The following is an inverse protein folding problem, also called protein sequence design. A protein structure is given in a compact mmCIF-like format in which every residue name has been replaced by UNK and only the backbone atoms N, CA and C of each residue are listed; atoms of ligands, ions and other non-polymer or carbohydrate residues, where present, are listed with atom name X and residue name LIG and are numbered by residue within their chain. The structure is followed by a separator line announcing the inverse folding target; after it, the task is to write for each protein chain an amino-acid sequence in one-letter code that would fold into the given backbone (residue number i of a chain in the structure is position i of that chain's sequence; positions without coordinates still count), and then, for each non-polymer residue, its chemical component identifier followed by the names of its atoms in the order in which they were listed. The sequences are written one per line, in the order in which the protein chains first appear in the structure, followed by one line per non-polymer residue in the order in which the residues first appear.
data_IF_384889733939
#
_entry.id   IF_384889733939
#
_cell.length_a   1.000
_cell.length_b   1.000
_cell.length_c   1.000
_cell.angle_alpha   90.00
_cell.angle_beta   90.00
_cell.angle_gamma   90.00
#
_symmetry.space_group_name_H-M   'P 1'
#
loop_
_entity.id
_entity.type
_entity.pdbx_description
1 polymer ?
#
# COMPACT_ATOMS: atom_id res chain seq x y z
N UNK A 1 -17.26 -20.29 10.64
CA UNK A 1 -17.67 -18.84 9.86
C UNK A 1 -16.63 -18.27 9.76
N UNK A 2 -15.33 -17.55 8.57
CA UNK A 2 -14.56 -16.58 8.85
C UNK A 2 -14.83 -15.48 8.85
N UNK A 3 -14.26 -14.57 10.04
CA UNK A 3 -14.56 -13.33 10.66
C UNK A 3 -13.63 -12.39 9.87
N UNK A 4 -14.06 -11.20 9.56
CA UNK A 4 -13.24 -10.19 8.99
C UNK A 4 -12.12 -9.50 10.53
N UNK A 5 -10.58 -9.39 9.43
CA UNK A 5 -10.04 -9.18 10.83
C UNK A 5 -9.17 -7.61 10.34
N UNK A 6 -9.00 -6.86 11.74
CA UNK A 6 -8.08 -5.41 11.53
C UNK A 6 -7.39 -5.37 12.48
N UNK A 7 -6.69 -4.31 12.66
CA UNK A 7 -5.43 -4.45 13.67
C UNK A 7 -5.75 -4.09 14.87
N UNK A 8 -5.17 -4.87 16.22
CA UNK A 8 -5.83 -4.25 17.85
C UNK A 8 -5.21 -3.12 17.90
N UNK A 9 -4.02 -2.75 17.12
CA UNK A 9 -3.50 -1.42 17.82
C UNK A 9 -2.69 -0.84 16.19
N UNK A 10 -2.61 0.63 16.81
CA UNK A 10 -1.78 1.39 15.74
C UNK A 10 -0.04 0.98 15.33
N UNK A 11 0.39 0.51 14.47
CA UNK A 11 1.71 0.10 14.49
C UNK A 11 2.43 1.19 13.41
N UNK A 12 3.39 1.43 13.48
CA UNK A 12 4.23 2.80 12.77
C UNK A 12 5.57 1.91 12.26
N UNK A 13 6.13 2.17 11.31
CA UNK A 13 7.70 1.49 10.57
C UNK A 13 7.96 2.47 9.69
N UNK A 14 9.26 2.79 9.89
CA UNK A 14 10.15 3.86 9.14
C UNK A 14 11.32 3.79 8.48
N UNK A 15 11.05 3.94 6.94
CA UNK A 15 12.08 3.12 5.97
C UNK A 15 13.04 4.49 5.26
N UNK A 16 13.27 3.74 3.96
CA UNK A 16 14.04 4.44 2.88
C UNK A 16 12.67 4.12 1.58
N UNK A 17 12.04 5.60 0.98
CA UNK A 17 11.01 5.19 -0.32
C UNK A 17 12.40 5.02 -1.22
N UNK A 18 11.80 3.90 -1.96
CA UNK A 18 12.49 3.38 -2.72
C UNK A 18 12.83 4.42 -3.92
N UNK A 19 11.93 4.93 -4.42
CA UNK A 19 11.99 6.11 -5.87
C UNK A 19 12.37 7.39 -5.15
N UNK A 20 12.36 8.05 -4.11
CA UNK A 20 12.72 8.99 -4.01
C UNK A 20 14.28 9.17 -2.86
N UNK A 21 14.70 7.83 -2.22
CA UNK A 21 15.96 8.12 -1.14
C UNK A 21 15.38 8.55 -0.23
N UNK A 22 13.86 9.46 0.28
CA UNK A 22 13.55 9.86 1.72
C UNK A 22 13.18 8.82 2.42
N UNK A 23 13.54 9.46 3.55
CA UNK A 23 12.99 8.75 4.38
C UNK A 23 11.16 8.66 4.70
N UNK A 24 10.60 7.75 4.75
CA UNK A 24 8.87 7.61 4.68
C UNK A 24 8.70 6.75 6.02
N UNK A 25 7.29 7.72 6.62
CA UNK A 25 6.50 6.56 7.55
C UNK A 25 6.12 6.31 7.54
N UNK A 26 5.65 4.99 7.32
CA UNK A 26 4.59 4.26 7.26
C UNK A 26 3.80 3.96 8.81
N UNK A 27 2.17 4.28 8.67
CA UNK A 27 1.86 4.23 9.93
C UNK A 27 0.45 3.21 9.40
N UNK A 28 0.52 1.63 10.10
CA UNK A 28 -0.95 1.22 10.16
C UNK A 28 -1.94 1.33 11.24
N UNK A 29 -3.42 1.66 10.49
CA UNK A 29 -4.30 2.55 11.55
C UNK A 29 -5.48 0.76 11.56
N UNK A 30 -5.92 0.34 12.68
CA UNK A 30 -7.06 -0.44 12.74
C UNK A 30 -8.43 0.50 11.66
N UNK A 31 -9.56 -0.17 11.76
CA UNK A 31 -10.69 0.48 10.34
C UNK A 31 -11.73 -0.77 10.77
N UNK A 32 -12.87 -0.04 10.97
CA UNK A 32 -14.16 -0.78 11.24
C UNK A 32 -14.60 -1.75 10.32
N UNK A 33 -15.39 -2.69 10.72
CA UNK A 33 -15.56 -3.89 9.46
C UNK A 33 -16.04 -3.33 8.24
N UNK A 34 -15.94 -4.15 7.40
CA UNK A 34 -16.20 -3.40 5.61
C UNK A 34 -15.55 -2.21 5.05
N UNK A 35 -14.61 -1.30 5.72
CA UNK A 35 -14.04 -0.81 5.64
C UNK A 35 -13.16 -0.99 3.93
N UNK A 36 -12.96 -2.02 3.77
CA UNK A 36 -11.25 -2.58 2.93
C UNK A 36 -10.14 -2.17 3.50
N UNK A 37 -9.37 -2.26 2.24
CA UNK A 37 -7.94 -1.47 2.65
C UNK A 37 -7.91 -0.27 2.47
N UNK A 38 -7.60 0.71 3.00
CA UNK A 38 -6.99 2.39 2.34
C UNK A 38 -5.99 2.91 2.29
N UNK A 39 -5.34 3.09 1.85
CA UNK A 39 -4.40 3.84 1.47
C UNK A 39 -4.10 5.55 1.94
N UNK A 40 -3.07 6.09 2.49
CA UNK A 40 -3.83 7.56 2.64
C UNK A 40 -1.99 8.56 2.14
N UNK A 41 -1.67 9.11 1.64
CA UNK A 41 -1.07 10.25 1.54
C UNK A 41 -1.48 11.43 2.58
N UNK A 42 -0.52 11.36 3.77
CA UNK A 42 0.06 12.41 5.05
C UNK A 42 0.21 13.71 4.37
N UNK A 43 1.12 13.34 3.16
CA UNK A 43 2.40 14.29 2.72
C UNK A 43 1.58 15.75 2.12
N UNK A 44 0.06 14.95 1.44
CA UNK A 44 -0.48 16.26 0.93
C UNK A 44 -1.31 16.93 1.82
N UNK A 45 -1.84 18.01 1.45
CA UNK A 45 -2.79 19.22 2.13
C UNK A 45 -3.90 19.49 1.48
N UNK A 46 -5.12 18.82 1.49
CA UNK A 46 -6.03 18.15 2.31
C UNK A 46 -5.00 16.74 2.24
N UNK A 47 -4.83 15.83 3.30
CA UNK A 47 -4.47 13.98 3.00
C UNK A 47 -5.43 13.27 1.97
N UNK A 48 -4.93 12.57 1.14
CA UNK A 48 -5.44 12.20 -0.30
C UNK A 48 -5.66 10.48 0.11
N UNK A 49 -7.47 10.46 0.01
CA UNK A 49 -7.29 8.49 0.49
C UNK A 49 -7.29 8.43 -0.83
N UNK A 50 -6.74 7.03 -1.11
CA UNK A 50 -6.80 5.72 -2.00
C UNK A 50 -7.23 4.42 -1.29
N UNK A 51 -8.48 4.01 -1.45
CA UNK A 51 -9.33 2.59 -1.54
C UNK A 51 -8.62 1.52 -2.81
N UNK A 52 -8.42 0.67 -1.69
CA UNK A 52 -7.73 -0.46 -2.73
C UNK A 52 -8.85 -0.83 -3.75
N UNK A 53 -8.51 -0.40 -4.67
CA UNK A 53 -9.63 -0.85 -5.99
C UNK A 53 -8.94 -1.04 -6.83
N UNK A 54 -9.49 -2.65 -7.55
CA UNK A 54 -8.70 -2.97 -8.95
C UNK A 54 -9.45 -1.94 -10.08
N UNK A 55 -10.29 -1.33 -10.23
CA UNK A 55 -10.12 -0.49 -11.08
C UNK A 55 -9.76 1.09 -10.88
N UNK A 56 -9.01 1.39 -9.98
CA UNK A 56 -8.06 2.41 -9.51
C UNK A 56 -6.78 2.07 -9.55
N UNK A 57 -6.34 0.77 -10.22
CA UNK A 57 -4.97 -0.02 -10.35
C UNK A 57 -4.18 0.93 -11.76
N UNK A 58 -3.14 1.45 -11.63
CA UNK A 58 -2.39 1.66 -12.80
C UNK A 58 -0.76 1.40 -12.83
N UNK A 59 0.00 1.62 -14.16
CA UNK A 59 1.29 1.06 -14.12
C UNK A 59 1.56 -0.17 -13.14
N UNK A 60 1.40 -1.42 -13.77
CA UNK A 60 1.60 -2.47 -13.51
C UNK A 60 3.55 -2.96 -13.73
N UNK A 61 4.08 -2.32 -14.68
CA UNK A 61 4.93 -3.01 -15.27
C UNK A 61 6.27 -2.90 -14.29
N UNK A 62 6.28 -2.55 -13.29
CA UNK A 62 7.69 -2.10 -12.14
C UNK A 62 6.73 -1.92 -11.01
N UNK A 63 5.54 -1.59 -10.49
CA UNK A 63 4.94 -1.42 -9.20
C UNK A 63 3.39 -1.79 -9.25
N UNK A 64 2.67 -1.72 -8.07
CA UNK A 64 1.14 -1.45 -8.11
C UNK A 64 0.81 -0.01 -8.23
N UNK A 65 0.41 0.85 -8.87
CA UNK A 65 -0.11 2.13 -8.38
C UNK A 65 -1.41 2.00 -8.40
N UNK A 66 -1.53 2.78 -7.35
CA UNK A 66 -3.23 3.57 -7.02
C UNK A 66 -3.58 4.74 -7.74
N UNK A 67 -4.14 5.04 -8.49
CA UNK A 67 -4.58 6.54 -8.87
C UNK A 67 -5.57 6.75 -8.51
N UNK A 68 -6.02 8.41 -7.93
CA UNK A 68 -7.36 9.01 -8.07
C UNK A 68 -8.15 10.08 -9.05
N UNK A 69 -8.85 10.31 -9.41
CA UNK A 69 -9.45 11.58 -10.07
C UNK A 69 -9.02 12.43 -10.76
N UNK A 70 -7.96 12.89 -9.53
CA UNK A 70 -6.81 14.03 -10.25
C UNK A 70 -5.54 13.47 -10.07
N UNK A 71 -5.46 12.44 -10.48
CA UNK A 71 -4.13 12.07 -10.77
C UNK A 71 -3.71 12.02 -10.04
N UNK A 72 -3.60 11.83 -8.97
CA UNK A 72 -2.24 11.78 -7.58
C UNK A 72 -2.16 10.45 -7.39
N UNK A 73 -1.42 9.99 -7.27
CA UNK A 73 -0.58 8.69 -7.44
C UNK A 73 0.17 8.01 -5.81
N UNK A 74 -0.39 6.71 -5.67
CA UNK A 74 0.89 6.69 -4.33
C UNK A 74 1.53 4.65 -4.64
N UNK A 75 2.69 4.73 -4.94
CA UNK A 75 3.26 3.31 -5.78
C UNK A 75 4.18 2.71 -4.79
N UNK A 76 3.69 1.29 -4.50
CA UNK A 76 4.37 0.14 -3.98
C UNK A 76 5.12 -0.68 -4.93
N UNK A 77 6.37 -0.31 -5.32
CA UNK A 77 7.51 -1.55 -6.12
C UNK A 77 7.68 -2.72 -4.86
N UNK A 78 7.32 -3.74 -5.74
CA UNK A 78 7.89 -5.43 -5.42
C UNK A 78 9.14 -5.37 -6.53
N UNK A 79 9.75 -5.57 -6.14
CA UNK A 79 11.36 -6.19 -6.95
C UNK A 79 10.52 -7.10 -7.54
N UNK A 80 11.44 -7.35 -9.43
CA UNK A 80 10.90 -8.05 -10.01
C UNK A 80 11.93 -8.98 -9.86
N UNK A 81 12.58 -9.36 -8.88
CA UNK A 81 13.40 -10.66 -8.71
C UNK A 81 13.24 -11.54 -7.56
N UNK A 82 12.23 -11.09 -6.82
CA UNK A 82 11.83 -12.59 -5.76
C UNK A 82 10.58 -13.31 -5.71
N UNK A 83 10.61 -13.33 -7.42
CA UNK A 83 9.34 -14.21 -7.88
C UNK A 83 10.15 -16.05 -8.69
N UNK A 84 11.35 -15.95 -8.49
CA UNK A 84 12.31 -17.04 -9.57
C UNK A 84 13.34 -17.83 -8.65
N UNK A 85 13.49 -17.89 -7.31
CA UNK A 85 13.85 -19.43 -6.71
C UNK A 85 13.67 -19.62 -5.56
N UNK A 86 12.76 -20.66 -5.27
CA UNK A 86 13.18 -21.79 -3.99
C UNK A 86 12.53 -21.38 -3.05
N UNK A 87 10.63 -21.91 -3.52
CA UNK A 87 10.33 -22.88 -2.20
C UNK A 87 9.74 -23.78 -3.07
N UNK A 88 10.28 -24.47 -3.81
CA UNK A 88 10.02 -26.26 -3.91
C UNK A 88 10.00 -27.01 -2.47
N UNK A 89 8.91 -27.57 -2.26
CA UNK A 89 8.79 -28.70 -1.16
C UNK A 89 10.22 -29.69 -1.28
N UNK A 90 10.96 -29.79 0.22
CA UNK A 90 10.50 -30.97 0.59
C UNK A 90 10.87 -30.87 1.94
#
# INVERSE_FOLDING_TARGET
MIKQRTLKRIVQATGVGLHTGKKVTLTLRPAPANTGVIYRRTDLNPPVDFPADAKSVRDTMLCTCLVNEHDVRISNRRAPQCCSRGLGHR
#
